data_IF_352787275169
#
_entry.id   IF_352787275169
#
_cell.length_a   1.000
_cell.length_b   1.000
_cell.length_c   1.000
_cell.angle_alpha   90.00
_cell.angle_beta   90.00
_cell.angle_gamma   90.00
#
_symmetry.space_group_name_H-M   'P 1'
#
loop_
_entity.id
_entity.type
_entity.pdbx_description
1 polymer ?
#
# COMPACT_ATOMS: atom_id res chain seq x y z
N UNK A 1 14.31 -7.21 12.04
CA UNK A 1 14.04 -5.87 11.53
C UNK A 1 12.46 -6.11 10.79
N UNK A 2 12.09 -4.78 11.75
CA UNK A 2 10.87 -4.56 11.29
C UNK A 2 10.44 -3.57 10.25
N UNK A 3 9.29 -4.30 9.44
CA UNK A 3 8.79 -3.63 8.93
C UNK A 3 7.61 -2.20 8.80
N UNK A 4 8.30 -1.33 8.61
CA UNK A 4 7.15 0.01 9.17
C UNK A 4 6.39 0.34 7.80
N UNK A 5 5.14 0.46 8.79
CA UNK A 5 4.05 0.58 7.90
C UNK A 5 3.99 1.26 6.68
N UNK A 6 5.01 2.53 6.94
CA UNK A 6 4.95 3.34 5.35
C UNK A 6 5.58 2.80 4.43
N UNK A 7 6.66 1.73 4.74
CA UNK A 7 7.57 1.66 3.96
C UNK A 7 6.25 -0.12 3.20
N UNK A 8 6.04 -0.36 4.09
CA UNK A 8 4.27 -1.77 3.17
C UNK A 8 3.47 -0.98 2.66
N UNK A 9 2.90 -0.15 2.95
CA UNK A 9 2.15 0.38 2.13
C UNK A 9 3.01 0.94 0.64
N UNK A 10 4.30 1.56 0.83
CA UNK A 10 5.16 2.14 -0.83
C UNK A 10 4.96 1.10 -1.45
N UNK A 11 5.03 -0.20 -0.70
CA UNK A 11 5.64 -1.49 -1.87
C UNK A 11 4.41 -2.12 -2.10
N UNK A 12 3.00 -2.05 -1.29
CA UNK A 12 1.69 -2.25 -2.12
C UNK A 12 1.63 -1.51 -3.26
N UNK A 13 2.06 -0.41 -3.31
CA UNK A 13 1.12 0.86 -4.32
C UNK A 13 2.46 0.46 -5.56
N UNK A 14 3.72 0.17 -5.19
CA UNK A 14 4.23 -0.54 -6.47
C UNK A 14 3.76 -1.44 -7.02
N UNK A 15 3.56 -2.47 -6.19
CA UNK A 15 2.51 -3.94 -6.82
C UNK A 15 1.42 -3.11 -7.81
N UNK A 16 0.93 -2.61 -7.14
CA UNK A 16 -0.51 -1.87 -7.79
C UNK A 16 -0.39 -1.33 -8.92
N UNK A 17 0.76 -0.44 -8.65
CA UNK A 17 1.08 0.12 -10.25
C UNK A 17 1.66 -1.31 -11.46
N UNK A 18 2.90 -2.16 -11.02
CA UNK A 18 2.83 -3.03 -11.46
C UNK A 18 1.63 -3.61 -12.56
N UNK A 19 0.40 -3.80 -11.80
CA UNK A 19 -0.62 -4.98 -11.55
C UNK A 19 -1.11 -4.25 -12.76
N UNK A 20 -1.26 -2.89 -12.69
CA UNK A 20 -2.14 -1.81 -13.45
C UNK A 20 -1.42 -1.87 -15.19
N UNK A 21 -0.17 -2.08 -14.87
CA UNK A 21 0.30 -1.74 -16.36
C UNK A 21 0.20 -3.05 -16.71
N UNK A 22 -0.02 -4.50 -16.14
CA UNK A 22 -0.05 -5.11 -16.52
C UNK A 22 -1.87 -5.64 -16.58
N UNK A 23 -2.46 -4.75 -16.89
CA UNK A 23 -4.29 -4.72 -16.92
C UNK A 23 -4.73 -5.85 -15.91
N UNK A 24 -4.02 -5.94 -14.59
CA UNK A 24 -4.74 -6.73 -13.67
C UNK A 24 -5.13 -5.89 -12.78
N UNK A 25 -6.47 -5.46 -13.02
CA UNK A 25 -7.03 -4.23 -12.45
C UNK A 25 -7.61 -4.84 -11.30
N UNK A 26 -8.45 -5.97 -10.81
CA UNK A 26 -8.61 -6.40 -9.56
C UNK A 26 -7.63 -6.91 -8.58
N UNK A 27 -6.43 -7.11 -9.16
CA UNK A 27 -5.16 -7.27 -7.81
C UNK A 27 -4.70 -5.67 -7.96
N UNK A 28 -4.73 -5.24 -8.36
CA UNK A 28 -4.06 -3.45 -8.76
C UNK A 28 -5.08 -2.50 -7.47
N UNK A 29 -6.39 -3.31 -7.72
CA UNK A 29 -7.13 -2.21 -7.06
C UNK A 29 -7.14 -2.64 -5.37
N UNK A 30 -6.63 -3.96 -5.17
CA UNK A 30 -6.73 -4.99 -4.14
C UNK A 30 -5.41 -4.38 -2.99
N UNK A 31 -4.39 -4.02 -4.00
CA UNK A 31 -2.94 -3.49 -3.41
C UNK A 31 -2.97 -2.33 -3.34
N UNK A 32 -3.44 -1.58 -4.09
CA UNK A 32 -3.99 -0.26 -3.70
C UNK A 32 -4.72 0.19 -2.19
N UNK A 33 -5.95 -0.56 -1.79
CA UNK A 33 -6.57 -0.66 -0.31
C UNK A 33 -5.67 -0.99 0.12
N UNK A 34 -4.47 -1.87 0.47
CA UNK A 34 -3.71 -2.58 0.97
C UNK A 34 -3.00 -1.50 1.81
N UNK A 35 -2.56 -0.74 0.60
CA UNK A 35 -1.79 0.30 0.57
C UNK A 35 -2.20 1.59 1.58
N UNK A 36 -3.57 2.18 1.36
CA UNK A 36 -4.51 3.14 1.99
C UNK A 36 -4.32 2.62 3.33
N UNK A 37 -4.81 1.46 3.94
CA UNK A 37 -4.68 0.88 4.42
C UNK A 37 -3.44 1.25 6.14
N UNK A 38 -2.13 0.72 5.48
CA UNK A 38 -1.30 1.04 5.81
C UNK A 38 -0.90 2.47 5.93
N UNK A 39 -1.01 3.02 4.79
CA UNK A 39 -0.78 4.79 5.04
C UNK A 39 -1.56 5.07 6.32
N UNK A 40 -3.13 5.09 6.55
CA UNK A 40 -3.82 5.29 7.13
C UNK A 40 -3.02 5.10 9.18
N UNK A 41 -2.50 3.95 9.17
CA UNK A 41 -1.70 3.82 10.02
C UNK A 41 -0.58 4.85 10.76
N UNK A 42 -0.20 4.78 9.35
CA UNK A 42 1.22 5.74 9.63
C UNK A 42 0.57 7.20 10.55
N UNK A 43 -0.53 7.86 9.60
CA UNK A 43 -1.56 8.95 10.15
C UNK A 43 -1.48 8.94 10.99
N UNK A 44 -2.43 8.06 11.68
CA UNK A 44 -2.78 7.53 12.98
C UNK A 44 -1.97 7.85 14.16
N UNK A 45 -0.83 7.07 13.62
CA UNK A 45 0.91 7.24 14.62
C UNK A 45 1.11 8.22 14.45
N UNK A 46 1.14 9.43 13.64
CA UNK A 46 1.45 10.70 13.83
C UNK A 46 0.71 11.17 14.79
N UNK A 47 -0.31 11.10 15.01
CA UNK A 47 -1.18 11.90 15.61
C UNK A 47 -1.57 11.57 17.42
N UNK A 48 -0.48 10.91 17.48
CA UNK A 48 -0.82 10.51 19.31
C UNK A 48 0.22 11.40 19.94
#
# INVERSE_FOLDING_TARGET
MEANPLQLGIEFVKKAVQNDQEKNFEQAVQNYNLALNYFQLVIKGCQS
#
